data_IF_450270057128
#
_entry.id   IF_450270057128
#
_cell.length_a   1.000
_cell.length_b   1.000
_cell.length_c   1.000
_cell.angle_alpha   90.00
_cell.angle_beta   90.00
_cell.angle_gamma   90.00
#
_symmetry.space_group_name_H-M   'P 1'
#
loop_
_entity.id
_entity.type
_entity.pdbx_description
1 polymer ?
#
# COMPACT_ATOMS: atom_id res chain seq x y z
N UNK A 1 35.18 -40.38 27.89
CA UNK A 1 34.08 -41.26 28.75
C UNK A 1 33.05 -42.17 28.14
N UNK A 2 32.53 -41.53 27.20
CA UNK A 2 31.15 -41.91 26.38
C UNK A 2 31.66 -42.45 25.16
N UNK A 3 32.92 -42.96 24.42
CA UNK A 3 33.41 -43.55 23.49
C UNK A 3 33.18 -44.95 23.63
N UNK A 4 34.26 -45.16 24.84
CA UNK A 4 34.22 -46.50 25.48
C UNK A 4 32.72 -46.98 25.59
N UNK A 5 31.92 -46.73 26.51
CA UNK A 5 30.52 -47.02 26.58
C UNK A 5 30.06 -47.57 25.34
N UNK A 6 29.91 -46.18 23.97
CA UNK A 6 29.64 -47.17 22.61
C UNK A 6 30.07 -47.94 22.20
N UNK A 7 31.48 -48.29 22.03
CA UNK A 7 32.25 -49.27 21.54
C UNK A 7 31.93 -50.43 22.21
N UNK A 8 31.90 -50.92 23.16
CA UNK A 8 31.26 -51.80 24.58
C UNK A 8 30.16 -52.47 24.15
N UNK A 9 29.16 -51.19 23.72
CA UNK A 9 27.83 -51.83 23.37
C UNK A 9 27.20 -52.04 21.98
N UNK A 10 28.02 -51.33 21.33
CA UNK A 10 28.29 -52.20 19.49
C UNK A 10 28.82 -53.33 19.49
N UNK A 11 29.95 -53.90 20.23
CA UNK A 11 30.50 -55.08 20.23
C UNK A 11 29.82 -55.81 20.26
N UNK A 12 28.90 -55.68 21.72
CA UNK A 12 28.15 -56.89 21.76
C UNK A 12 27.37 -57.53 20.85
N UNK A 13 26.52 -56.12 20.57
CA UNK A 13 25.37 -56.41 19.66
C UNK A 13 25.92 -56.97 18.07
N UNK A 14 27.08 -56.83 17.80
CA UNK A 14 27.69 -56.98 16.63
C UNK A 14 27.98 -58.67 16.81
N UNK A 15 28.48 -58.98 17.88
CA UNK A 15 29.05 -60.01 18.46
C UNK A 15 27.89 -60.94 18.52
N UNK A 16 26.97 -60.24 18.86
CA UNK A 16 25.65 -61.25 18.80
C UNK A 16 24.92 -61.81 17.75
N UNK A 17 25.10 -60.59 16.84
CA UNK A 17 24.68 -60.67 15.23
C UNK A 17 25.42 -61.91 14.47
N UNK A 18 26.45 -61.88 15.02
CA UNK A 18 27.61 -62.95 14.47
C UNK A 18 27.57 -64.27 14.63
N UNK A 19 27.34 -64.42 16.09
CA UNK A 19 27.21 -66.19 16.24
C UNK A 19 25.99 -66.60 16.94
N UNK A 20 25.04 -65.87 16.56
CA UNK A 20 23.48 -66.30 16.33
C UNK A 20 22.55 -65.75 15.10
N UNK A 21 23.37 -65.68 13.54
CA UNK A 21 22.50 -65.62 12.10
C UNK A 21 21.12 -66.06 12.20
N UNK A 22 20.56 -65.65 12.97
CA UNK A 22 18.54 -66.15 13.15
C UNK A 22 19.12 -67.95 13.39
N UNK A 23 18.86 -68.30 14.33
CA UNK A 23 18.79 -69.90 14.80
C UNK A 23 17.93 -70.92 13.83
N UNK A 24 18.58 -71.71 13.03
CA UNK A 24 18.27 -72.86 12.37
C UNK A 24 17.36 -72.26 10.84
N UNK A 25 17.76 -70.53 10.53
CA UNK A 25 17.47 -70.55 8.74
C UNK A 25 18.55 -70.71 7.91
N UNK A 26 17.82 -71.53 7.08
CA UNK A 26 18.97 -71.74 6.31
C UNK A 26 19.42 -70.18 5.22
N UNK A 27 20.71 -69.80 5.28
CA UNK A 27 21.24 -68.63 4.84
C UNK A 27 20.84 -68.13 3.58
N UNK A 28 20.35 -69.11 2.48
CA UNK A 28 19.88 -68.15 1.50
C UNK A 28 18.17 -67.61 1.89
N UNK A 29 17.62 -68.03 2.56
CA UNK A 29 16.11 -67.44 3.53
C UNK A 29 16.54 -66.43 4.76
N UNK A 30 17.68 -66.28 5.09
CA UNK A 30 18.33 -65.48 6.16
C UNK A 30 19.04 -63.76 5.07
N UNK A 31 19.70 -64.77 3.95
CA UNK A 31 19.87 -62.92 3.41
C UNK A 31 18.61 -62.41 2.72
N UNK A 32 17.24 -63.29 1.98
CA UNK A 32 16.55 -62.51 1.38
C UNK A 32 15.54 -62.02 2.94
N UNK A 33 15.07 -62.45 4.06
CA UNK A 33 15.13 -61.75 5.53
C UNK A 33 15.54 -60.19 5.70
N UNK A 34 16.82 -60.22 5.50
CA UNK A 34 17.74 -59.35 5.95
C UNK A 34 17.90 -58.16 4.80
N UNK A 35 17.65 -58.23 3.38
CA UNK A 35 17.31 -57.95 2.42
C UNK A 35 15.87 -57.08 2.25
N UNK A 36 15.09 -57.98 2.75
CA UNK A 36 13.51 -56.99 2.82
C UNK A 36 13.38 -56.26 4.12
N UNK A 37 14.45 -56.28 4.86
CA UNK A 37 14.56 -55.68 5.91
C UNK A 37 15.20 -54.36 5.98
N UNK A 38 16.34 -54.57 5.38
CA UNK A 38 17.14 -53.55 4.31
C UNK A 38 16.17 -52.33 3.21
N UNK A 39 15.55 -52.75 3.08
CA UNK A 39 14.56 -52.68 1.64
C UNK A 39 13.38 -51.40 2.69
N UNK A 40 12.83 -52.19 3.66
CA UNK A 40 11.52 -51.65 4.52
C UNK A 40 12.00 -50.68 5.16
N UNK A 41 12.98 -50.65 5.97
CA UNK A 41 13.53 -49.31 6.62
C UNK A 41 13.95 -48.38 5.84
N UNK A 42 14.58 -48.44 4.76
CA UNK A 42 15.52 -47.58 3.67
C UNK A 42 14.02 -47.34 3.13
N UNK A 43 12.80 -47.64 2.81
CA UNK A 43 11.55 -47.13 2.44
C UNK A 43 10.66 -46.45 3.84
N UNK A 44 10.80 -46.90 4.55
CA UNK A 44 10.09 -46.06 5.86
C UNK A 44 11.23 -44.66 6.06
N UNK A 45 12.11 -44.94 5.92
CA UNK A 45 12.77 -43.42 5.87
C UNK A 45 13.22 -42.89 4.65
N UNK A 46 12.65 -43.05 3.54
CA UNK A 46 12.24 -42.13 2.31
C UNK A 46 10.74 -41.73 2.77
N UNK A 47 9.95 -42.44 3.50
CA UNK A 47 8.66 -41.98 4.12
C UNK A 47 8.33 -41.17 5.05
N UNK A 48 9.30 -41.52 5.99
CA UNK A 48 9.43 -40.35 7.11
C UNK A 48 9.97 -38.61 6.83
N UNK A 49 8.77 -37.90 6.81
CA UNK A 49 9.23 -36.72 6.35
C UNK A 49 9.66 -36.45 7.82
N UNK A 50 10.57 -35.74 7.77
CA UNK A 50 11.48 -35.00 9.04
C UNK A 50 12.00 -36.08 10.36
N UNK A 51 12.47 -36.87 10.30
CA UNK A 51 12.88 -37.39 11.67
C UNK A 51 14.27 -36.91 12.57
N UNK A 52 13.80 -36.77 14.13
CA UNK A 52 14.63 -35.83 14.98
C UNK A 52 15.95 -36.67 14.80
N UNK A 53 16.84 -35.84 15.28
CA UNK A 53 17.85 -36.42 15.18
C UNK A 53 18.65 -37.50 16.37
N UNK A 54 17.83 -38.07 17.38
CA UNK A 54 18.36 -39.22 18.13
C UNK A 54 17.42 -40.33 16.96
N UNK A 55 16.28 -40.15 16.24
CA UNK A 55 15.62 -41.14 14.96
C UNK A 55 16.17 -40.74 14.00
N UNK A 56 17.31 -40.45 13.91
CA UNK A 56 17.89 -39.90 12.43
C UNK A 56 19.45 -41.03 12.96
N UNK A 57 19.46 -40.96 14.24
CA UNK A 57 20.55 -41.55 14.69
C UNK A 57 20.39 -43.24 15.01
N UNK A 58 18.71 -43.47 15.10
CA UNK A 58 18.88 -45.05 15.65
C UNK A 58 18.35 -45.19 14.08
N UNK A 59 17.85 -44.79 12.67
CA UNK A 59 17.82 -45.27 11.87
C UNK A 59 18.94 -45.37 11.30
N UNK A 60 20.20 -44.85 11.14
CA UNK A 60 21.04 -45.09 10.85
C UNK A 60 22.29 -46.52 11.06
N UNK A 61 21.47 -46.44 13.01
CA UNK A 61 22.29 -47.51 13.44
C UNK A 61 21.34 -49.14 13.13
N UNK A 62 20.13 -48.82 12.81
CA UNK A 62 19.43 -49.94 12.20
C UNK A 62 19.63 -50.43 11.20
N UNK A 63 19.88 -49.26 9.49
CA UNK A 63 20.57 -49.69 8.68
C UNK A 63 22.11 -50.47 8.51
N UNK A 64 23.32 -49.87 9.39
CA UNK A 64 23.98 -50.56 9.80
C UNK A 64 24.27 -51.80 10.05
N UNK A 65 23.49 -52.00 10.94
CA UNK A 65 23.27 -53.32 11.62
C UNK A 65 22.25 -54.24 10.32
N UNK A 66 21.27 -53.91 10.00
CA UNK A 66 20.40 -54.50 8.86
C UNK A 66 21.83 -55.30 7.58
N UNK A 67 22.78 -54.45 7.11
CA UNK A 67 23.43 -54.46 6.45
C UNK A 67 24.40 -55.49 6.50
N UNK A 68 25.39 -55.30 7.90
CA UNK A 68 25.99 -56.10 8.65
C UNK A 68 25.83 -57.57 8.87
N UNK A 69 24.25 -57.59 8.80
CA UNK A 69 23.79 -58.54 9.78
C UNK A 69 23.38 -59.68 8.27
N UNK A 70 23.11 -59.08 7.22
CA UNK A 70 23.51 -59.37 5.67
C UNK A 70 24.29 -60.16 4.91
N UNK A 71 25.42 -58.86 5.23
CA UNK A 71 26.83 -59.82 5.38
C UNK A 71 27.35 -60.66 6.08
N UNK A 72 27.14 -60.40 7.17
CA UNK A 72 27.66 -61.10 8.03
C UNK A 72 27.21 -62.64 7.98
N UNK A 73 25.85 -62.82 7.13
CA UNK A 73 25.31 -64.44 6.74
C UNK A 73 26.06 -64.38 5.58
N UNK A 74 26.51 -63.94 4.34
CA UNK A 74 27.37 -64.12 3.44
C UNK A 74 28.34 -64.89 3.96
N UNK A 75 28.91 -64.06 4.48
CA UNK A 75 30.40 -64.50 5.21
C UNK A 75 30.46 -65.84 6.55
N UNK A 76 29.73 -65.90 6.75
CA UNK A 76 29.30 -67.22 7.18
C UNK A 76 30.26 -68.34 6.27
N UNK A 77 29.48 -68.19 5.31
CA UNK A 77 30.05 -69.27 4.36
C UNK A 77 31.67 -69.37 4.09
N UNK A 78 32.40 -68.01 4.75
CA UNK A 78 33.80 -68.47 4.38
C UNK A 78 34.31 -68.75 4.77
N UNK A 79 35.42 -70.13 4.48
CA UNK A 79 35.74 -71.35 5.66
C UNK A 79 37.08 -71.11 5.77
N UNK A 80 37.53 -69.82 5.84
CA UNK A 80 38.90 -69.45 6.62
C UNK A 80 38.97 -69.43 8.34
N UNK A 81 39.55 -69.83 8.81
CA UNK A 81 39.61 -69.82 10.36
C UNK A 81 40.72 -69.30 11.42
N UNK A 82 40.22 -67.61 10.74
CA UNK A 82 40.79 -66.37 11.19
C UNK A 82 39.03 -65.67 11.61
N UNK A 83 38.20 -65.86 12.27
CA UNK A 83 37.28 -65.76 13.12
C UNK A 83 37.39 -63.79 13.30
N UNK A 84 38.81 -63.47 14.00
CA UNK A 84 39.05 -61.99 13.95
C UNK A 84 38.87 -61.46 13.27
N UNK A 85 39.72 -61.82 12.15
CA UNK A 85 39.73 -60.95 10.57
C UNK A 85 37.94 -60.78 10.26
N UNK A 86 37.29 -61.38 10.44
CA UNK A 86 36.09 -61.88 9.94
C UNK A 86 35.38 -61.00 10.88
N UNK A 87 35.43 -60.70 12.05
CA UNK A 87 35.40 -59.54 13.09
C UNK A 87 35.54 -58.22 12.71
N UNK A 88 36.93 -58.12 12.33
CA UNK A 88 37.12 -56.80 12.00
C UNK A 88 37.11 -56.32 10.37
N UNK A 89 36.68 -56.94 9.58
CA UNK A 89 35.46 -56.33 8.13
C UNK A 89 34.80 -56.49 8.16
N UNK A 90 33.49 -56.78 9.71
CA UNK A 90 32.25 -56.85 9.81
C UNK A 90 32.33 -55.42 10.42
N UNK A 91 33.05 -55.22 11.61
CA UNK A 91 33.05 -53.97 12.31
C UNK A 91 33.42 -52.82 11.33
N UNK A 92 34.42 -52.93 10.42
CA UNK A 92 34.49 -52.21 9.69
C UNK A 92 33.51 -51.53 8.64
N UNK A 93 32.84 -52.70 7.70
CA UNK A 93 31.43 -52.71 7.43
C UNK A 93 30.29 -51.81 7.79
N UNK A 94 30.17 -52.17 8.75
CA UNK A 94 29.81 -51.44 10.12
C UNK A 94 29.97 -49.53 10.12
N UNK A 95 30.95 -49.37 11.04
CA UNK A 95 31.65 -48.52 10.79
C UNK A 95 31.34 -47.46 9.64
N UNK A 96 31.58 -48.15 8.09
CA UNK A 96 31.92 -47.46 7.08
C UNK A 96 30.32 -47.13 6.66
N UNK A 97 29.04 -48.09 6.37
CA UNK A 97 28.33 -48.23 6.53
C UNK A 97 27.54 -47.22 7.00
N UNK A 98 28.01 -46.89 8.37
CA UNK A 98 27.35 -45.88 9.78
C UNK A 98 27.48 -44.62 9.39
N UNK A 99 28.78 -44.03 9.09
CA UNK A 99 29.71 -43.02 8.66
C UNK A 99 29.04 -42.40 7.44
N UNK A 100 29.55 -43.22 6.64
CA UNK A 100 28.92 -42.83 4.95
C UNK A 100 27.41 -42.63 4.38
N UNK A 101 26.45 -42.76 5.72
CA UNK A 101 25.28 -42.72 5.27
C UNK A 101 24.73 -41.34 5.23
N UNK A 102 24.76 -40.94 3.55
CA UNK A 102 24.48 -39.24 3.77
C UNK A 102 23.02 -38.89 4.21
N UNK A 103 21.96 -40.17 4.75
CA UNK A 103 20.70 -39.78 5.61
C UNK A 103 21.47 -38.90 6.59
N UNK A 104 22.80 -38.52 7.06
CA UNK A 104 23.13 -37.60 8.08
C UNK A 104 23.33 -36.48 7.64
N UNK A 105 23.66 -36.21 6.08
CA UNK A 105 24.11 -34.45 5.88
C UNK A 105 23.03 -33.80 5.32
N UNK A 106 22.36 -34.66 4.14
CA UNK A 106 21.93 -33.73 3.40
C UNK A 106 20.03 -33.81 3.82
N UNK A 107 19.16 -34.69 4.93
CA UNK A 107 18.47 -34.72 5.36
C UNK A 107 18.03 -33.65 6.55
N UNK A 108 19.15 -33.69 7.45
CA UNK A 108 18.97 -32.62 8.31
C UNK A 108 18.67 -30.87 8.05
N UNK A 109 19.60 -30.85 7.18
CA UNK A 109 19.31 -29.32 6.55
C UNK A 109 18.15 -28.96 6.07
N UNK A 110 17.13 -30.03 5.71
CA UNK A 110 15.96 -29.49 5.11
C UNK A 110 14.60 -29.54 6.12
N UNK A 111 15.08 -29.72 7.49
CA UNK A 111 13.55 -29.56 8.28
C UNK A 111 13.78 -28.63 9.37
N UNK A 112 14.65 -27.33 9.17
CA UNK A 112 14.39 -26.12 9.49
C UNK A 112 14.23 -25.14 8.90
N UNK A 113 13.60 -25.29 8.03
CA UNK A 113 13.02 -24.21 6.56
C UNK A 113 12.23 -22.80 7.38
N UNK A 114 11.39 -23.29 7.95
CA UNK A 114 10.05 -22.42 8.07
C UNK A 114 9.84 -21.73 9.48
N UNK A 115 10.38 -20.40 10.02
CA UNK A 115 9.95 -19.98 11.33
C UNK A 115 8.75 -19.41 10.96
N UNK A 116 7.89 -18.98 12.38
CA UNK A 116 6.19 -18.72 12.66
C UNK A 116 6.66 -17.15 12.98
N UNK A 117 6.02 -16.43 13.11
CA UNK A 117 5.48 -14.98 13.12
C UNK A 117 4.03 -15.07 13.92
N UNK A 118 3.69 -15.27 14.93
CA UNK A 118 2.11 -14.56 15.60
C UNK A 118 2.45 -13.18 15.65
N UNK A 119 1.08 -12.49 15.15
CA UNK A 119 0.89 -10.98 15.33
C UNK A 119 -0.22 -10.94 15.20
N UNK A 120 -0.46 -9.14 15.83
CA UNK A 120 -1.41 -8.72 15.70
C UNK A 120 -1.23 -7.20 15.24
N UNK A 121 -2.68 -7.30 14.05
CA UNK A 121 -2.53 -6.06 13.23
C UNK A 121 -3.77 -5.22 13.55
N UNK A 122 -3.80 -3.55 14.24
CA UNK A 122 -4.61 -2.64 14.52
C UNK A 122 -4.74 -1.10 13.95
N UNK A 123 -5.64 -0.66 13.58
CA UNK A 123 -5.64 0.89 13.03
C UNK A 123 -6.24 1.34 14.45
N UNK A 124 -5.72 2.08 15.04
CA UNK A 124 -5.32 2.32 15.88
C UNK A 124 -5.69 1.21 17.25
N UNK A 125 -6.87 2.02 18.00
CA UNK A 125 -6.75 0.85 19.44
C UNK A 125 -7.68 -0.79 18.72
N UNK A 126 -8.57 -0.36 17.02
CA UNK A 126 -9.17 -1.46 16.98
C UNK A 126 -8.44 -2.41 16.06
N UNK A 127 -8.83 -3.48 16.18
CA UNK A 127 -8.10 -5.02 15.96
C UNK A 127 -8.47 -4.68 13.93
N UNK A 128 -7.42 -4.83 13.23
CA UNK A 128 -7.51 -4.72 12.03
C UNK A 128 -8.18 -6.13 11.55
N UNK A 129 -9.02 -6.68 11.16
CA UNK A 129 -9.42 -7.83 10.32
C UNK A 129 -9.84 -7.93 8.52
N UNK A 130 -8.93 -9.12 8.24
CA UNK A 130 -9.25 -9.18 6.75
C UNK A 130 -8.31 -8.79 6.09
N UNK A 131 -7.08 -8.01 6.78
CA UNK A 131 -5.60 -7.62 6.21
C UNK A 131 -4.90 -9.02 5.59
N UNK A 132 -4.43 -8.68 4.31
CA UNK A 132 -3.43 -9.57 4.05
C UNK A 132 -2.03 -8.88 4.60
N UNK A 133 -1.41 -10.31 5.31
CA UNK A 133 0.04 -9.91 5.92
C UNK A 133 0.98 -10.81 5.03
N UNK A 134 2.11 -10.05 4.34
CA UNK A 134 2.78 -11.08 3.32
C UNK A 134 4.37 -10.61 3.75
N UNK A 135 5.08 -11.48 3.86
CA UNK A 135 6.65 -11.20 3.02
C UNK A 135 6.63 -10.77 1.75
N UNK A 136 6.94 -9.88 1.10
CA UNK A 136 7.19 -9.99 -0.56
C UNK A 136 8.83 -10.53 -0.74
N UNK A 137 9.70 -11.09 0.30
CA UNK A 137 11.15 -11.43 -0.20
C UNK A 137 11.02 -13.31 -0.27
N UNK A 138 9.62 -13.47 0.51
CA UNK A 138 9.50 -15.15 0.63
C UNK A 138 8.34 -15.59 -0.11
N UNK A 139 7.54 -14.94 -0.79
CA UNK A 139 5.91 -15.32 -1.31
C UNK A 139 5.19 -15.71 -0.29
N UNK A 140 5.24 -15.75 1.12
CA UNK A 140 4.44 -15.88 1.80
C UNK A 140 3.32 -14.87 2.06
N UNK A 141 1.93 -15.15 2.46
CA UNK A 141 1.23 -14.43 2.22
C UNK A 141 0.03 -14.86 3.66
N UNK A 142 -0.67 -13.98 4.53
CA UNK A 142 -1.94 -14.77 5.50
C UNK A 142 -2.68 -13.85 5.54
N UNK A 143 -4.30 -13.96 5.89
CA UNK A 143 -5.16 -13.02 6.67
C UNK A 143 -5.45 -12.76 7.68
N UNK A 144 -5.27 -11.63 8.29
CA UNK A 144 -5.35 -11.21 9.55
C UNK A 144 -6.95 -12.00 10.45
N UNK A 145 -7.09 -12.07 11.47
CA UNK A 145 -8.55 -13.31 12.14
C UNK A 145 -9.83 -11.64 12.54
N UNK A 146 -10.88 -12.21 13.12
CA UNK A 146 -11.55 -10.50 13.41
C UNK A 146 -10.92 -10.63 14.26
N UNK A 147 -10.03 -11.04 15.42
CA UNK A 147 -9.02 -10.73 16.58
C UNK A 147 -7.71 -9.42 16.10
N UNK A 148 -7.92 -9.25 14.78
CA UNK A 148 -5.94 -9.01 13.84
C UNK A 148 -5.43 -9.53 14.17
N UNK A 149 -5.50 -11.14 14.50
CA UNK A 149 -4.33 -11.76 14.91
C UNK A 149 -4.38 -12.48 13.11
N UNK A 150 -2.87 -12.83 13.04
CA UNK A 150 -2.33 -13.41 11.53
C UNK A 150 -0.96 -14.54 12.40
N UNK A 151 -1.24 -15.48 11.31
CA UNK A 151 -0.01 -15.90 11.61
C UNK A 151 0.91 -16.04 10.13
N UNK A 152 2.04 -16.03 9.95
CA UNK A 152 2.88 -15.74 9.19
C UNK A 152 4.16 -16.44 9.20
N UNK A 153 4.02 -17.38 7.64
CA UNK A 153 5.45 -18.23 7.70
C UNK A 153 6.57 -17.51 7.13
N UNK A 154 7.64 -18.00 7.10
CA UNK A 154 8.78 -17.54 6.41
C UNK A 154 10.11 -18.30 6.61
N UNK A 155 10.75 -18.77 5.41
CA UNK A 155 11.87 -19.13 5.19
C UNK A 155 13.41 -18.52 5.99
N UNK A 156 13.75 -19.77 6.84
CA UNK A 156 14.82 -19.43 7.66
C UNK A 156 16.07 -19.86 6.91
N UNK A 157 16.52 -19.01 6.21
CA UNK A 157 17.28 -19.64 5.53
C UNK A 157 18.87 -18.80 5.73
N UNK A 158 19.01 -17.87 6.19
CA UNK A 158 20.34 -16.92 6.47
C UNK A 158 20.22 -16.43 7.90
N UNK A 159 21.34 -15.77 8.54
CA UNK A 159 20.98 -15.10 9.92
C UNK A 159 20.48 -13.70 8.94
N UNK A 160 18.89 -13.49 9.33
CA UNK A 160 18.19 -12.10 8.59
C UNK A 160 17.48 -11.78 10.17
N UNK A 161 18.40 -10.34 10.20
CA UNK A 161 18.04 -9.33 11.26
C UNK A 161 16.66 -8.64 10.95
N UNK A 162 15.86 -8.87 10.11
CA UNK A 162 14.76 -8.01 9.38
C UNK A 162 14.19 -8.33 8.22
N UNK A 163 12.96 -8.38 8.56
CA UNK A 163 11.92 -8.84 7.35
C UNK A 163 11.51 -7.98 6.98
N UNK A 164 11.48 -7.40 5.40
CA UNK A 164 9.96 -6.45 4.88
C UNK A 164 8.86 -7.49 5.24
N UNK A 165 7.72 -6.92 6.30
CA UNK A 165 6.49 -6.98 6.11
C UNK A 165 5.30 -6.13 5.58
N UNK A 166 4.40 -6.43 4.21
CA UNK A 166 2.93 -6.02 3.70
C UNK A 166 2.06 -6.18 4.37
N UNK A 167 1.36 -5.11 4.52
CA UNK A 167 -0.24 -5.03 4.94
C UNK A 167 -1.12 -4.35 4.44
N UNK A 168 -1.93 -5.08 3.52
CA UNK A 168 -2.93 -4.64 2.23
C UNK A 168 -4.33 -5.08 3.07
N UNK A 169 -5.19 -3.71 2.82
CA UNK A 169 -6.68 -4.28 3.01
C UNK A 169 -7.37 -3.10 2.18
N UNK A 170 -8.60 -3.12 2.25
CA UNK A 170 -9.84 -2.04 1.57
C UNK A 170 -9.18 -0.45 1.77
N UNK A 171 -8.55 0.02 2.45
CA UNK A 171 -7.96 1.14 3.28
C UNK A 171 -6.74 1.53 3.37
N UNK A 172 -6.01 0.15 3.28
CA UNK A 172 -4.54 0.46 3.68
C UNK A 172 -3.88 -0.16 2.83
N UNK A 173 -2.05 0.02 2.35
CA UNK A 173 -1.39 -0.39 1.80
C UNK A 173 -0.01 0.28 2.27
N UNK A 174 0.30 -0.29 2.89
CA UNK A 174 1.85 -0.51 3.62
C UNK A 174 2.67 -1.38 3.87
N UNK A 175 3.90 -0.85 4.10
CA UNK A 175 5.05 -1.84 4.34
C UNK A 175 6.38 -1.48 5.10
N UNK A 176 7.07 -2.11 6.21
CA UNK A 176 7.42 -1.73 6.90
C UNK A 176 8.66 -3.10 7.24
N UNK A 177 10.01 -2.96 8.20
CA UNK A 177 11.28 -3.65 8.32
C UNK A 177 10.64 -4.09 9.72
N UNK A 178 10.57 -5.42 10.16
CA UNK A 178 10.43 -6.31 11.70
C UNK A 178 11.57 -7.05 11.73
N UNK A 179 11.88 -6.22 12.83
CA UNK A 179 13.21 -6.78 13.55
C UNK A 179 13.68 -7.72 13.93
N UNK A 180 13.57 -9.41 13.34
CA UNK A 180 13.37 -10.31 14.00
C UNK A 180 14.29 -10.84 15.35
N UNK A 181 13.66 -9.99 16.32
CA UNK A 181 14.37 -10.12 17.76
C UNK A 181 13.43 -10.66 18.67
N UNK A 182 11.97 -10.56 18.58
CA UNK A 182 10.99 -11.47 19.45
C UNK A 182 9.94 -12.26 18.61
N UNK A 183 8.99 -13.22 19.04
CA UNK A 183 9.17 -14.42 18.20
C UNK A 183 6.87 -13.75 18.39
N UNK A 184 6.74 -12.34 18.26
CA UNK A 184 5.20 -11.60 18.61
C UNK A 184 5.72 -10.16 17.85
N UNK A 185 5.01 -10.04 16.80
CA UNK A 185 4.65 -9.13 15.97
C UNK A 185 3.30 -8.16 16.37
N UNK A 186 3.66 -7.33 16.91
CA UNK A 186 2.48 -6.13 17.39
C UNK A 186 2.58 -4.96 16.17
N UNK A 187 1.19 -4.92 15.36
CA UNK A 187 1.72 -3.83 14.28
C UNK A 187 0.54 -2.92 14.64
N UNK A 188 -0.14 -1.82 15.25
CA UNK A 188 -0.19 -0.54 15.48
C UNK A 188 0.20 0.51 14.01
N UNK A 189 -0.73 0.29 13.30
CA UNK A 189 -0.89 0.78 11.88
C UNK A 189 -1.15 2.29 11.86
N UNK A 190 -1.27 3.36 12.86
CA UNK A 190 -0.93 4.58 13.35
C UNK A 190 0.71 4.95 13.42
N UNK A 191 0.97 3.95 13.44
CA UNK A 191 2.21 3.93 13.70
C UNK A 191 3.23 4.10 12.28
N UNK A 192 2.38 3.84 10.94
CA UNK A 192 3.24 3.74 9.69
C UNK A 192 2.13 4.37 8.60
N UNK A 193 1.30 5.66 9.33
CA UNK A 193 1.08 6.82 8.13
C UNK A 193 1.47 6.82 6.59
N UNK A 194 0.65 6.64 6.15
CA UNK A 194 0.56 6.93 4.93
C UNK A 194 1.37 7.67 4.15
N UNK A 195 2.80 8.45 4.09
CA UNK A 195 3.53 9.44 3.98
C UNK A 195 2.77 10.19 2.77
N UNK A 196 2.07 11.53 3.10
CA UNK A 196 1.84 12.44 1.95
C UNK A 196 2.34 12.39 1.08
N UNK A 197 1.74 11.75 -0.01
CA UNK A 197 2.29 12.31 -1.81
C UNK A 197 1.86 12.92 -2.54
N UNK A 198 2.67 13.59 -3.62
CA UNK A 198 1.72 14.43 -4.47
C UNK A 198 0.61 13.78 -5.29
N UNK A 199 0.24 12.72 -5.70
CA UNK A 199 -1.28 11.27 -5.96
C UNK A 199 -1.92 11.80 -5.25
N UNK A 200 -1.86 11.95 -3.94
CA UNK A 200 -2.60 12.03 -2.57
C UNK A 200 -3.25 13.76 -2.76
N UNK A 201 -1.76 14.64 -2.61
CA UNK A 201 -2.37 15.95 -2.64
C UNK A 201 -2.94 16.33 -4.30
N UNK A 202 -2.75 15.71 -5.33
CA UNK A 202 -3.62 15.80 -6.56
C UNK A 202 -5.07 15.29 -6.20
N UNK A 203 -5.55 14.27 -6.09
CA UNK A 203 -6.79 13.62 -5.74
C UNK A 203 -7.41 14.47 -5.22
N UNK A 204 -6.86 14.70 -4.04
CA UNK A 204 -7.46 15.62 -3.12
C UNK A 204 -8.04 17.08 -3.23
N UNK A 205 -6.98 17.73 -4.23
CA UNK A 205 -7.10 19.21 -4.89
C UNK A 205 -8.13 19.33 -5.89
N UNK A 206 -8.63 17.97 -6.71
CA UNK A 206 -9.26 17.39 -7.74
C UNK A 206 -10.68 17.10 -6.92
N UNK A 207 -11.00 16.57 -6.37
CA UNK A 207 -12.24 16.21 -5.34
C UNK A 207 -12.87 17.83 -4.68
N UNK A 208 -11.75 18.37 -4.30
CA UNK A 208 -12.40 19.89 -4.27
C UNK A 208 -12.61 20.68 -5.20
N UNK A 209 -11.93 20.39 -6.51
CA UNK A 209 -12.24 21.07 -8.01
C UNK A 209 -13.91 20.68 -8.08
N UNK A 210 -13.96 19.46 -7.89
CA UNK A 210 -15.32 19.05 -8.27
C UNK A 210 -16.82 19.41 -7.69
N UNK A 211 -15.91 19.36 -6.32
CA UNK A 211 -17.04 19.89 -5.88
C UNK A 211 -17.45 21.70 -5.85
N UNK A 212 -16.46 22.35 -6.17
CA UNK A 212 -16.66 23.85 -6.98
C UNK A 212 -17.56 23.71 -8.33
N UNK A 213 -17.52 22.80 -9.09
CA UNK A 213 -18.17 22.25 -9.85
C UNK A 213 -19.42 22.24 -9.97
N UNK A 214 -19.69 21.33 -9.01
CA UNK A 214 -20.83 21.32 -8.56
C UNK A 214 -21.92 21.86 -8.02
N UNK A 215 -21.28 23.05 -7.11
CA UNK A 215 -22.15 24.11 -6.43
C UNK A 215 -22.44 25.27 -7.77
N UNK A 216 -21.52 25.60 -8.73
CA UNK A 216 -21.44 26.36 -9.84
C UNK A 216 -22.57 26.18 -10.75
N UNK A 217 -22.60 24.67 -10.91
CA UNK A 217 -23.86 23.98 -11.62
C UNK A 217 -25.19 24.24 -10.81
N UNK A 218 -25.05 24.21 -9.38
CA UNK A 218 -26.18 24.51 -8.72
C UNK A 218 -26.67 25.90 -8.57
N UNK A 219 -25.43 27.10 -8.76
CA UNK A 219 -25.84 28.61 -9.16
C UNK A 219 -26.61 28.65 -10.66
N UNK A 220 -25.33 28.13 -11.38
CA UNK A 220 -26.64 28.05 -12.81
C UNK A 220 -27.51 27.62 -13.19
N UNK A 221 -28.43 26.92 -12.81
CA UNK A 221 -29.73 26.41 -12.80
C UNK A 221 -30.68 27.27 -11.69
N UNK A 222 -30.02 28.18 -10.58
CA UNK A 222 -31.14 28.93 -9.81
C UNK A 222 -30.84 30.38 -10.74
N UNK A 223 -29.79 30.81 -11.61
CA UNK A 223 -29.82 31.99 -12.26
C UNK A 223 -30.36 31.92 -13.72
N UNK A 224 -31.29 30.41 -13.52
CA UNK A 224 -32.04 30.21 -14.87
C UNK A 224 -31.66 30.31 -16.57
N UNK A 225 -30.04 30.22 -16.34
CA UNK A 225 -29.27 30.31 -17.75
C UNK A 225 -30.05 29.81 -18.83
N UNK A 226 -29.87 30.67 -19.95
CA UNK A 226 -30.75 30.07 -21.26
C UNK A 226 -29.61 30.04 -22.40
N UNK A 227 -30.03 29.67 -23.31
CA UNK A 227 -29.24 29.78 -24.74
C UNK A 227 -28.18 30.74 -24.83
N UNK A 228 -26.76 30.16 -24.85
CA UNK A 228 -25.99 31.18 -24.63
C UNK A 228 -25.76 32.36 -25.85
N UNK A 229 -25.61 33.52 -25.49
CA UNK A 229 -25.41 34.81 -26.80
C UNK A 229 -24.23 34.75 -27.16
N UNK A 230 -24.27 35.99 -28.41
CA UNK A 230 -22.75 36.74 -28.92
C UNK A 230 -21.94 37.21 -28.53
N UNK A 231 -21.10 37.92 -28.44
CA UNK A 231 -19.98 38.61 -27.78
C UNK A 231 -20.82 40.38 -28.11
N UNK A 232 -21.00 39.92 -29.49
CA UNK A 232 -21.72 41.28 -30.21
C UNK A 232 -22.81 41.86 -30.03
N UNK A 233 -23.55 40.64 -29.63
CA UNK A 233 -25.10 40.54 -28.66
C UNK A 233 -24.53 41.71 -27.43
N UNK A 234 -24.08 40.89 -26.54
CA UNK A 234 -23.73 41.59 -25.54
C UNK A 234 -23.17 43.12 -25.32
N UNK A 235 -22.82 43.39 -26.28
CA UNK A 235 -21.59 44.77 -26.75
C UNK A 235 -22.57 45.58 -27.10
N UNK A 236 -23.62 45.16 -27.94
CA UNK A 236 -24.56 45.54 -28.19
C UNK A 236 -25.61 46.34 -26.85
N UNK A 237 -26.20 45.49 -26.09
CA UNK A 237 -26.62 45.53 -24.55
C UNK A 237 -26.25 46.17 -23.89
N UNK A 238 -24.85 46.75 -24.08
CA UNK A 238 -24.23 46.86 -23.09
C UNK A 238 -23.57 48.38 -22.79
N UNK A 239 -23.81 49.00 -24.56
CA UNK A 239 -23.20 50.02 -25.03
C UNK A 239 -24.52 51.03 -24.19
N UNK A 240 -25.67 50.85 -24.39
CA UNK A 240 -26.53 52.22 -23.42
C UNK A 240 -26.14 52.22 -21.94
N UNK A 241 -26.03 51.23 -21.36
CA UNK A 241 -25.21 51.77 -20.21
C UNK A 241 -24.51 52.79 -20.16
N UNK A 242 -22.75 52.28 -21.11
CA UNK A 242 -21.67 53.14 -20.86
C UNK A 242 -22.19 54.47 -21.37
N UNK A 243 -22.97 54.45 -22.63
CA UNK A 243 -23.22 56.07 -23.02
C UNK A 243 -23.79 57.18 -22.41
N UNK A 244 -24.75 56.54 -21.06
CA UNK A 244 -25.54 57.38 -20.22
C UNK A 244 -24.55 58.43 -19.32
N UNK A 245 -24.32 59.81 -19.53
CA UNK A 245 -23.80 60.73 -18.92
C UNK A 245 -24.59 60.45 -17.36
N UNK A 246 -23.75 59.81 -16.47
CA UNK A 246 -24.24 59.76 -14.85
C UNK A 246 -22.93 59.69 -13.87
N UNK A 247 -22.88 59.87 -12.56
CA UNK A 247 -21.96 58.71 -11.66
C UNK A 247 -22.03 57.70 -11.62
N UNK A 248 -21.42 56.67 -11.32
CA UNK A 248 -20.73 55.55 -10.99
C UNK A 248 -20.98 54.77 -10.01
N UNK A 249 -20.94 53.49 -9.37
CA UNK A 249 -21.28 53.17 -7.92
C UNK A 249 -20.53 51.47 -8.71
N UNK A 250 -19.36 51.12 -8.53
CA UNK A 250 -19.13 50.04 -8.59
C UNK A 250 -18.96 49.17 -7.23
N UNK A 251 -19.37 47.95 -7.43
CA UNK A 251 -19.36 46.46 -6.32
C UNK A 251 -18.92 45.60 -6.70
N UNK A 252 -17.33 45.14 -5.90
CA UNK A 252 -17.12 44.03 -6.47
C UNK A 252 -16.93 42.64 -5.41
N UNK A 253 -17.45 41.57 -5.69
CA UNK A 253 -17.31 40.51 -4.79
C UNK A 253 -16.49 39.20 -5.22
N UNK A 254 -15.68 38.74 -4.29
CA UNK A 254 -15.27 37.18 -5.33
C UNK A 254 -15.76 36.46 -4.32
N UNK A 255 -16.16 35.07 -4.71
CA UNK A 255 -17.13 34.10 -4.14
C UNK A 255 -15.82 32.73 -4.15
N UNK A 256 -14.63 32.02 -3.45
CA UNK A 256 -14.74 30.90 -3.52
C UNK A 256 -15.31 29.99 -2.94
N UNK A 257 -14.86 28.71 -2.24
CA UNK A 257 -16.03 27.37 -1.70
C UNK A 257 -15.41 28.39 -0.17
N UNK A 258 -14.52 28.46 0.03
CA UNK A 258 -14.61 29.22 1.65
C UNK A 258 -13.98 30.46 2.00
N UNK A 259 -13.45 31.09 0.98
CA UNK A 259 -13.22 32.78 0.60
C UNK A 259 -14.11 33.58 0.04
N UNK A 260 -14.44 34.76 0.88
CA UNK A 260 -14.73 35.81 -0.06
C UNK A 260 -14.57 36.97 0.31
N UNK A 261 -13.67 37.56 -0.94
CA UNK A 261 -13.33 39.38 -0.71
C UNK A 261 -14.25 40.18 -1.70
N UNK A 262 -14.03 41.05 -0.76
CA UNK A 262 -15.09 42.48 -1.26
C UNK A 262 -14.19 43.62 -1.98
N UNK A 263 -14.28 44.34 -2.82
CA UNK A 263 -13.90 45.57 -3.14
C UNK A 263 -12.44 45.17 -4.05
N UNK A 264 -12.59 45.73 -5.11
CA UNK A 264 -11.82 45.85 -6.43
C UNK A 264 -10.67 45.86 -5.77
N UNK A 265 -9.76 46.90 -5.13
CA UNK A 265 -8.67 46.98 -3.89
C UNK A 265 -8.18 44.91 -3.85
N UNK A 266 -8.69 44.85 -3.18
CA UNK A 266 -8.59 43.47 -2.60
C UNK A 266 -8.64 42.22 -3.32
N UNK A 267 -9.42 42.07 -4.41
CA UNK A 267 -9.22 41.23 -5.84
C UNK A 267 -7.96 41.42 -6.83
N UNK A 268 -8.02 42.75 -7.05
CA UNK A 268 -6.37 42.97 -7.12
C UNK A 268 -4.94 41.99 -7.01
N UNK A 269 -5.42 42.69 -5.17
CA UNK A 269 -3.97 42.29 -4.47
C UNK A 269 -3.93 40.76 -3.89
N UNK A 270 -5.28 40.37 -4.75
CA UNK A 270 -4.94 38.66 -4.05
C UNK A 270 -4.74 38.40 -5.46
N UNK A 271 -4.24 39.22 -6.65
CA UNK A 271 -4.15 38.19 -8.27
C UNK A 271 -5.20 38.05 -9.14
N UNK A 272 -6.52 38.77 -8.96
CA UNK A 272 -7.87 38.38 -9.85
C UNK A 272 -7.38 39.51 -10.70
N UNK A 273 -7.06 39.52 -11.62
CA UNK A 273 -6.80 40.34 -12.93
C UNK A 273 -7.70 40.62 -13.81
N UNK A 274 -8.91 39.48 -13.77
CA UNK A 274 -10.22 39.63 -14.64
C UNK A 274 -11.05 40.83 -13.69
N UNK A 275 -10.55 41.38 -12.49
CA UNK A 275 -11.40 42.95 -11.79
C UNK A 275 -10.37 43.91 -12.23
N UNK A 276 -9.77 43.90 -13.13
CA UNK A 276 -9.25 45.17 -14.24
C UNK A 276 -10.03 45.60 -15.21
N UNK A 277 -10.81 44.90 -15.53
CA UNK A 277 -11.86 44.77 -16.89
C UNK A 277 -13.10 45.00 -16.40
N UNK A 278 -13.51 45.92 -16.20
CA UNK A 278 -15.18 46.70 -15.99
C UNK A 278 -16.16 46.55 -17.16
N UNK A 279 -15.82 46.21 -18.64
CA UNK A 279 -16.59 46.09 -19.65
C UNK A 279 -16.37 44.98 -19.94
N UNK A 280 -17.11 44.52 -20.95
CA UNK A 280 -17.26 43.38 -21.63
C UNK A 280 -16.31 43.10 -22.72
N UNK A 281 -15.87 44.22 -23.36
CA UNK A 281 -15.19 44.46 -24.63
C UNK A 281 -13.87 43.43 -24.69
N UNK A 282 -13.05 43.08 -23.79
CA UNK A 282 -12.05 42.46 -23.93
C UNK A 282 -12.37 40.69 -23.00
N UNK A 283 -13.57 40.46 -23.00
CA UNK A 283 -14.18 39.51 -22.65
C UNK A 283 -13.33 39.30 -21.17
N UNK A 284 -13.26 39.83 -20.27
CA UNK A 284 -12.75 40.16 -18.97
C UNK A 284 -11.52 39.04 -18.70
N UNK A 285 -10.81 39.03 -20.02
CA UNK A 285 -9.39 38.24 -19.83
C UNK A 285 -9.79 37.12 -19.88
N UNK A 286 -10.80 36.27 -20.52
CA UNK A 286 -11.64 34.93 -20.76
C UNK A 286 -11.11 34.68 -22.04
N UNK A 287 -9.72 33.85 -22.28
CA UNK A 287 -9.49 33.54 -24.02
C UNK A 287 -10.63 32.54 -24.42
N UNK A 288 -11.53 31.96 -23.86
CA UNK A 288 -12.52 31.43 -24.15
C UNK A 288 -13.71 31.03 -22.97
N UNK A 289 -15.16 31.55 -23.57
CA UNK A 289 -16.07 31.55 -22.59
C UNK A 289 -17.73 31.64 -23.73
N UNK A 290 -18.76 31.16 -22.77
CA UNK A 290 -19.89 31.09 -22.72
C UNK A 290 -20.62 32.17 -22.32
N UNK A 291 -21.71 33.04 -22.85
CA UNK A 291 -22.35 34.25 -22.46
C UNK A 291 -23.47 33.99 -22.20
N UNK A 292 -23.99 34.45 -20.92
CA UNK A 292 -25.53 33.93 -21.16
C UNK A 292 -26.29 35.09 -20.48
N UNK A 293 -27.18 35.31 -21.14
CA UNK A 293 -28.39 36.27 -20.31
C UNK A 293 -29.37 36.10 -19.37
N UNK A 294 -29.48 36.66 -18.49
CA UNK A 294 -29.97 36.32 -17.09
C UNK A 294 -31.00 37.68 -17.50
N UNK A 295 -31.54 38.97 -17.81
CA UNK A 295 -32.13 40.31 -17.25
C UNK A 295 -31.30 40.85 -18.27
N UNK A 296 -32.36 41.18 -19.16
CA UNK A 296 -32.37 42.72 -20.10
C UNK A 296 -33.54 43.52 -20.49
N UNK A 297 -33.53 45.06 -19.73
CA UNK A 297 -34.90 45.84 -19.41
C UNK A 297 -33.77 46.85 -19.88
N UNK A 298 -34.67 47.67 -21.42
CA UNK A 298 -34.33 49.02 -21.63
C UNK A 298 -34.51 50.33 -20.15
N UNK A 299 -34.09 51.77 -20.99
CA UNK A 299 -34.13 52.89 -20.18
C UNK A 299 -36.05 53.17 -20.21
N UNK A 300 -36.22 53.77 -19.09
CA UNK A 300 -35.44 54.39 -18.21
C UNK A 300 -35.42 54.05 -16.78
N UNK A 301 -35.64 52.32 -16.65
CA UNK A 301 -35.30 51.27 -15.61
C UNK A 301 -34.20 50.64 -16.17
N UNK A 302 -33.34 51.00 -16.66
CA UNK A 302 -32.23 50.19 -16.86
C UNK A 302 -31.74 48.91 -16.47
N UNK A 303 -31.49 47.69 -16.79
CA UNK A 303 -30.95 46.46 -16.21
C UNK A 303 -30.77 45.66 -17.12
N UNK A 304 -28.88 45.26 -16.90
CA UNK A 304 -28.19 44.38 -17.88
C UNK A 304 -27.82 43.07 -16.59
N UNK A 305 -28.04 41.95 -16.79
CA UNK A 305 -27.68 41.10 -16.03
C UNK A 305 -27.27 39.57 -17.19
N UNK A 306 -25.85 39.36 -16.94
CA UNK A 306 -25.42 38.56 -17.51
C UNK A 306 -23.97 37.84 -16.76
N UNK A 307 -23.88 36.31 -17.23
CA UNK A 307 -23.01 35.41 -17.04
C UNK A 307 -22.22 35.08 -17.80
N UNK A 308 -20.31 35.33 -17.69
CA UNK A 308 -19.61 34.49 -18.33
C UNK A 308 -18.88 33.29 -17.58
N UNK A 309 -18.83 32.50 -18.60
CA UNK A 309 -18.57 30.96 -18.22
C UNK A 309 -17.18 30.80 -18.92
N UNK A 310 -16.23 30.63 -17.78
CA UNK A 310 -15.02 29.94 -18.63
C UNK A 310 -14.85 28.43 -18.91
N UNK A 311 -14.85 28.18 -20.63
CA UNK A 311 -14.88 27.00 -21.35
C UNK A 311 -13.35 26.02 -20.86
N UNK A 312 -12.50 26.48 -20.31
CA UNK A 312 -10.83 26.15 -20.24
C UNK A 312 -11.24 25.31 -18.99
N UNK A 313 -10.51 23.86 -18.79
CA UNK A 313 -10.32 22.97 -17.92
C UNK A 313 -9.78 24.09 -16.61
N UNK A 314 -10.34 23.13 -15.74
CA UNK A 314 -9.27 23.86 -14.40
C UNK A 314 -8.07 23.01 -14.22
N UNK A 315 -7.00 23.79 -14.17
CA UNK A 315 -5.52 22.90 -14.14
C UNK A 315 -4.84 23.65 -13.24
N UNK A 316 -4.07 22.76 -12.56
CA UNK A 316 -3.75 22.76 -11.02
C UNK A 316 -2.17 22.76 -11.57
N UNK A 317 -1.06 23.30 -10.43
CA UNK A 317 0.31 22.99 -9.90
C UNK A 317 0.76 22.82 -8.40
N UNK A 318 1.02 21.54 -8.22
CA UNK A 318 1.66 21.59 -6.80
C UNK A 318 3.23 21.95 -6.95
N UNK A 319 3.18 23.23 -6.42
CA UNK A 319 4.83 23.87 -6.66
C UNK A 319 5.54 22.96 -5.38
N UNK A 320 5.30 23.08 -3.90
CA UNK A 320 5.73 22.23 -3.09
C UNK A 320 5.30 21.85 -1.49
N UNK A 321 5.59 20.63 -1.54
CA UNK A 321 4.62 20.59 -0.45
C UNK A 321 5.72 20.82 1.21
N UNK A 322 5.05 21.26 1.93
CA UNK A 322 5.96 21.52 3.22
C UNK A 322 5.32 21.06 4.44
N UNK A 323 6.44 19.76 5.26
CA UNK A 323 6.16 18.82 6.11
C UNK A 323 6.42 19.60 7.23
N UNK A 324 5.35 19.88 8.00
CA UNK A 324 5.06 19.91 9.50
C UNK A 324 5.12 18.92 10.41
N UNK A 325 4.48 17.73 10.29
CA UNK A 325 4.42 16.92 11.29
C UNK A 325 3.79 15.57 10.59
N UNK A 326 3.73 14.15 11.31
CA UNK A 326 3.87 13.25 10.65
C UNK A 326 2.76 13.02 10.23
N UNK A 327 1.61 13.78 10.85
CA UNK A 327 -0.17 13.83 9.97
C UNK A 327 -0.14 15.18 9.65
N UNK A 328 0.53 16.04 9.61
CA UNK A 328 0.32 17.50 8.82
C UNK A 328 1.35 17.76 7.95
N UNK A 329 0.41 18.23 6.82
CA UNK A 329 1.31 18.56 5.75
C UNK A 329 0.50 19.92 5.43
N UNK A 330 1.42 21.27 4.90
CA UNK A 330 1.31 21.75 3.97
C UNK A 330 1.18 21.99 2.33
N UNK A 331 0.91 22.56 1.42
CA UNK A 331 1.32 22.82 -0.02
C UNK A 331 0.39 23.65 -0.93
N UNK A 332 1.30 24.54 -1.57
CA UNK A 332 0.87 25.58 -2.48
C UNK A 332 0.51 24.78 -3.65
N UNK A 333 -0.66 25.62 -3.64
CA UNK A 333 -1.11 25.21 -5.10
C UNK A 333 -1.33 26.50 -5.94
N UNK A 334 -1.18 26.60 -7.43
CA UNK A 334 -1.36 27.20 -8.01
C UNK A 334 -2.54 27.00 -8.93
N UNK A 335 -3.56 27.71 -9.17
CA UNK A 335 -4.49 27.46 -10.37
C UNK A 335 -4.32 28.19 -11.64
N UNK A 336 -3.96 27.49 -13.05
CA UNK A 336 -4.57 28.25 -14.33
C UNK A 336 -5.89 28.45 -14.08
N UNK A 337 -5.90 29.79 -14.96
CA UNK A 337 -7.45 30.28 -15.36
C UNK A 337 -8.18 29.88 -14.25
N UNK A 338 -7.54 30.61 -12.81
CA UNK A 338 -8.48 30.57 -11.66
C UNK A 338 -9.82 30.81 -11.37
N UNK A 339 -10.87 31.87 -12.20
CA UNK A 339 -11.79 32.53 -12.37
C UNK A 339 -12.44 31.61 -13.40
N UNK A 340 -13.73 30.98 -12.96
CA UNK A 340 -14.41 30.38 -13.21
C UNK A 340 -15.92 30.80 -13.98
N UNK A 341 -16.28 31.97 -13.38
CA UNK A 341 -17.16 32.53 -14.21
C UNK A 341 -17.15 33.89 -13.40
N UNK A 342 -17.80 34.67 -13.95
CA UNK A 342 -18.12 36.50 -13.85
C UNK A 342 -19.45 36.50 -13.87
N UNK A 343 -20.57 36.90 -12.95
CA UNK A 343 -21.76 37.69 -12.92
C UNK A 343 -21.41 39.05 -13.05
N UNK A 344 -22.11 39.37 -13.98
CA UNK A 344 -21.90 40.84 -14.07
C UNK A 344 -23.96 41.51 -14.33
N UNK A 345 -24.24 42.34 -13.16
CA UNK A 345 -24.78 43.21 -13.21
C UNK A 345 -25.26 44.69 -13.12
N UNK A 346 -25.99 45.23 -13.67
CA UNK A 346 -26.09 46.61 -14.36
C UNK A 346 -27.65 47.13 -14.15
N UNK A 347 -27.20 48.23 -13.22
CA UNK A 347 -28.97 48.72 -13.01
C UNK A 347 -28.72 50.31 -13.04
N UNK A 348 -29.74 50.90 -13.98
CA UNK A 348 -29.85 52.10 -13.44
C UNK A 348 -31.51 52.56 -14.15
N UNK A 349 -31.69 53.79 -12.89
CA UNK A 349 -33.03 53.39 -12.67
C UNK A 349 -33.24 55.27 -12.63
N UNK A 350 -34.19 55.57 -13.03
CA UNK A 350 -34.52 57.31 -13.21
C UNK A 350 -35.21 57.10 -11.41
N UNK A 351 -35.67 56.26 -10.82
CA UNK A 351 -35.91 56.28 -9.31
C UNK A 351 -34.94 56.32 -7.95
N UNK A 352 -33.63 55.50 -8.33
CA UNK A 352 -32.55 55.32 -7.65
C UNK A 352 -31.33 56.97 -7.71
N UNK A 353 -31.66 58.37 -7.87
CA UNK A 353 -31.03 59.37 -7.59
C UNK A 353 -30.35 59.52 -8.85
N UNK A 354 -30.75 58.22 -9.84
CA UNK A 354 -30.07 58.42 -11.45
C UNK A 354 -28.46 57.70 -11.51
N UNK A 355 -27.61 57.63 -10.36
CA UNK A 355 -26.69 56.91 -10.73
C UNK A 355 -26.72 55.45 -11.82
N UNK A 356 -25.56 55.40 -11.69
CA UNK A 356 -25.32 53.84 -12.37
C UNK A 356 -24.65 52.77 -11.09
N UNK A 357 -25.26 51.46 -11.03
CA UNK A 357 -24.64 50.67 -10.59
C UNK A 357 -24.26 49.46 -11.49
N UNK A 358 -22.59 49.06 -11.18
CA UNK A 358 -22.38 47.56 -11.79
C UNK A 358 -21.77 47.24 -10.19
N UNK A 359 -22.61 45.80 -10.52
CA UNK A 359 -22.02 44.76 -9.56
C UNK A 359 -21.27 43.16 -9.98
N UNK A 360 -19.96 43.19 -9.75
CA UNK A 360 -19.44 41.92 -10.60
C UNK A 360 -19.10 41.11 -9.28
N UNK A 361 -20.06 39.93 -9.95
CA UNK A 361 -19.12 39.07 -8.67
C UNK A 361 -18.37 38.05 -9.71
N UNK A 362 -16.77 37.52 -8.99
CA UNK A 362 -16.22 36.43 -9.10
C UNK A 362 -16.10 35.38 -8.93
N UNK A 363 -16.53 34.02 -9.57
CA UNK A 363 -16.55 33.12 -9.03
C UNK A 363 -15.36 32.00 -9.15
N UNK A 364 -14.80 31.70 -8.84
CA UNK A 364 -13.24 30.84 -8.71
C UNK A 364 -11.86 30.57 -7.43
N UNK A 365 -11.31 29.88 -7.99
CA UNK A 365 -9.87 29.64 -7.01
C UNK A 365 -9.56 31.64 -7.20
N UNK A 366 -8.63 31.10 -5.85
CA UNK A 366 -7.37 32.05 -6.34
C UNK A 366 -6.36 31.82 -6.79
N UNK A 367 -5.44 32.68 -7.82
CA UNK A 367 -4.47 32.17 -8.44
C UNK A 367 -3.13 31.53 -7.38
N UNK A 368 -3.41 31.48 -6.31
CA UNK A 368 -2.62 30.61 -5.72
C UNK A 368 -3.13 30.16 -4.29
N UNK A 369 -3.07 29.25 -3.54
CA UNK A 369 -3.70 28.83 -2.41
C UNK A 369 -2.31 28.19 -1.42
N UNK A 370 -2.28 28.17 -0.36
CA UNK A 370 -2.11 27.66 0.68
C UNK A 370 -2.67 26.32 1.46
N UNK A 371 -2.88 25.27 0.79
CA UNK A 371 -3.70 24.09 1.54
C UNK A 371 -2.52 23.43 2.43
N UNK A 372 -3.64 22.99 3.40
CA UNK A 372 -3.15 22.47 5.18
C UNK A 372 -3.85 21.10 4.54
N UNK A 373 -3.25 19.72 5.05
CA UNK A 373 -3.43 18.58 4.82
C UNK A 373 -3.63 17.55 6.53
N UNK A 374 -4.23 17.30 6.92
CA UNK A 374 -4.38 16.55 8.14
C UNK A 374 -4.62 15.10 8.11
N UNK A 375 -4.20 14.10 8.44
CA UNK A 375 -4.61 12.82 8.81
C UNK A 375 -5.37 12.09 9.89
N UNK A 376 -6.37 12.07 9.09
CA UNK A 376 -7.33 11.73 10.41
C UNK A 376 -8.37 10.18 10.24
N UNK A 377 -8.56 9.42 10.98
CA UNK A 377 -9.43 8.06 11.15
C UNK A 377 -8.62 7.35 9.52
N UNK A 378 -7.41 7.54 9.64
CA UNK A 378 -7.06 6.49 8.49
C UNK A 378 -6.90 7.41 6.68
N UNK A 379 -7.54 8.28 7.08
CA UNK A 379 -7.27 9.07 5.40
C UNK A 379 -7.05 10.22 5.62
N UNK A 380 -6.49 10.80 4.41
CA UNK A 380 -5.71 12.41 4.52
C UNK A 380 -6.82 13.15 4.02
N UNK A 381 -7.06 14.47 4.93
CA UNK A 381 -7.93 15.55 4.43
C UNK A 381 -7.45 16.91 4.57
N UNK A 382 -8.20 17.86 3.39
CA UNK A 382 -7.88 18.87 3.22
C UNK A 382 -8.71 19.96 4.70
N UNK A 383 -8.02 20.43 5.30
CA UNK A 383 -8.86 21.25 6.51
C UNK A 383 -8.56 22.49 6.55
N UNK A 384 -7.56 23.91 5.11
CA UNK A 384 -7.83 24.82 5.24
C UNK A 384 -7.41 25.00 3.76
N UNK A 385 -7.99 25.70 3.08
CA UNK A 385 -7.62 26.35 2.11
C UNK A 385 -6.92 27.87 2.30
N UNK A 386 -5.88 28.22 2.27
CA UNK A 386 -5.43 30.13 2.40
C UNK A 386 -4.94 30.88 1.12
N UNK A 387 -5.53 32.17 0.93
CA UNK A 387 -4.38 32.65 0.43
C UNK A 387 -2.89 32.97 0.92
N UNK A 388 -2.07 32.85 0.09
CA UNK A 388 -1.11 32.94 -0.01
C UNK A 388 -0.60 34.39 0.58
N UNK A 389 0.02 34.45 1.62
CA UNK A 389 0.84 35.73 1.63
C UNK A 389 2.10 36.39 1.13
#
# INVERSE_FOLDING_TARGET
MKIDKLKTKYTKIITHIVNHPLGNVDYKWAIVVYGIIVIFISTVTFLLECPSGEQSAVLRAAIAIAVTALFASIFSKWNEGRMGIKLALLLFLFLSVYLANPISTTKTDHCNFYAHVNGKVFLGDDPLSNATVSLPQNNFQTLSNHSGEFLLRWENREEIDSLLVAIQSKKIDTSFYWQIKQTTMEVHLEDTLIPMSKKIIANLVESRTQQFEEEMQGNYLKWEMKDPISMDELIRLFRPFELKDTYYRNEFRYKGIETELEFRKNLLAAGITAAEELNPYRKHQFDSCDIYLIKSNTFPNYQLEYVMVNRKPINFKINQPRYHAENHYSANISFEENIRSIRLKLECSAQTEGYKVRQMEFYGFLPMEEYEFKFKNGEWLIIAANQVS
#
